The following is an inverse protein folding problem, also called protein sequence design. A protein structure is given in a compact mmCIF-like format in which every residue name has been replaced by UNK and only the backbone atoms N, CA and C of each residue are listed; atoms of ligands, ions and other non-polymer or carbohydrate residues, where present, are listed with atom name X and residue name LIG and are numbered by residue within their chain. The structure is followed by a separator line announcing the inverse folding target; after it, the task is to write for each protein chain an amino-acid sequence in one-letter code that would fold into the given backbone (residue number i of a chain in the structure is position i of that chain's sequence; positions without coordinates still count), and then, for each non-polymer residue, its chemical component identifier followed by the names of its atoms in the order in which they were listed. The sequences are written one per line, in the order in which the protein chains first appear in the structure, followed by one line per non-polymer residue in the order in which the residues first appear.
data_IF_704816096243
#
_entry.id   IF_704816096243
#
_cell.length_a   1.000
_cell.length_b   1.000
_cell.length_c   1.000
_cell.angle_alpha   90.00
_cell.angle_beta   90.00
_cell.angle_gamma   90.00
#
_symmetry.space_group_name_H-M   'P 1'
#
loop_
_entity.id
_entity.type
_entity.pdbx_description
1 polymer ?
#
# COMPACT_ATOMS: atom_id res chain seq x y z
N UNK A 1 22.04 56.24 -31.27
CA UNK A 1 22.57 55.58 -30.28
C UNK A 1 21.55 55.29 -28.49
N UNK A 2 21.26 56.11 -28.00
CA UNK A 2 20.12 56.00 -26.97
C UNK A 2 18.72 55.68 -27.35
N UNK A 3 18.12 56.22 -28.24
CA UNK A 3 16.77 55.17 -28.93
C UNK A 3 16.83 53.96 -29.22
N UNK A 4 18.31 53.46 -30.18
CA UNK A 4 18.14 52.05 -30.22
C UNK A 4 18.36 51.08 -28.90
N UNK A 5 18.98 51.54 -27.77
CA UNK A 5 19.13 51.01 -26.76
C UNK A 5 17.79 50.90 -26.02
N UNK A 6 16.66 51.94 -25.93
CA UNK A 6 15.33 51.78 -25.34
C UNK A 6 14.37 50.97 -26.71
N UNK A 7 14.54 51.04 -27.51
CA UNK A 7 14.16 49.59 -28.55
C UNK A 7 14.48 48.38 -28.03
N UNK A 8 15.60 47.99 -27.73
CA UNK A 8 16.06 46.53 -27.54
C UNK A 8 15.77 46.27 -26.14
N UNK A 9 15.67 47.11 -24.68
CA UNK A 9 15.45 47.18 -23.83
C UNK A 9 13.58 46.98 -23.67
N UNK A 10 12.90 47.59 -24.67
CA UNK A 10 11.51 47.03 -24.56
C UNK A 10 11.08 45.88 -24.89
N UNK A 11 11.84 45.73 -26.03
CA UNK A 11 11.84 43.97 -27.06
C UNK A 11 12.05 42.79 -25.63
N UNK A 12 13.44 43.34 -24.90
CA UNK A 12 13.23 42.24 -23.81
C UNK A 12 12.43 41.70 -22.62
N UNK A 13 11.73 43.30 -22.06
CA UNK A 13 10.50 43.58 -21.47
C UNK A 13 9.31 43.10 -21.76
N UNK A 14 9.22 42.60 -23.14
CA UNK A 14 8.00 41.64 -23.38
C UNK A 14 7.74 40.32 -22.88
N UNK A 15 9.26 39.59 -22.38
CA UNK A 15 9.36 38.35 -22.37
C UNK A 15 9.01 37.80 -20.90
N UNK A 16 7.97 38.18 -20.54
CA UNK A 16 7.23 37.80 -19.53
C UNK A 16 6.57 36.35 -19.43
N UNK A 17 7.31 35.34 -18.76
CA UNK A 17 6.64 34.35 -19.07
C UNK A 17 5.29 33.98 -18.54
N UNK A 18 4.51 33.82 -19.65
CA UNK A 18 3.06 33.87 -20.12
C UNK A 18 2.69 32.22 -19.52
N UNK A 19 3.87 31.64 -19.32
CA UNK A 19 3.79 30.11 -19.28
C UNK A 19 2.32 29.19 -18.46
N UNK A 20 1.83 28.49 -18.65
CA UNK A 20 0.45 27.72 -18.46
C UNK A 20 0.89 27.11 -17.04
N UNK A 21 2.13 27.23 -16.46
CA UNK A 21 2.77 25.94 -15.32
C UNK A 21 2.07 27.09 -13.72
N UNK A 22 1.85 28.24 -14.20
CA UNK A 22 1.27 28.63 -12.93
C UNK A 22 0.16 29.02 -13.06
N UNK A 23 -1.11 28.38 -12.82
CA UNK A 23 -2.63 29.05 -13.33
C UNK A 23 -3.00 29.41 -11.99
N UNK A 24 -4.25 30.24 -11.67
CA UNK A 24 -4.81 29.87 -10.55
C UNK A 24 -6.18 29.42 -10.51
N UNK A 25 -5.57 28.09 -10.12
CA UNK A 25 -6.16 26.91 -9.44
C UNK A 25 -5.46 26.56 -8.48
N UNK A 26 -6.40 25.37 -7.65
CA UNK A 26 -5.40 24.93 -6.35
C UNK A 26 -5.20 23.27 -7.07
N UNK A 27 -4.07 23.45 -6.52
CA UNK A 27 -2.71 22.11 -6.97
C UNK A 27 -3.94 20.97 -5.31
N UNK A 28 -3.45 19.88 -5.81
CA UNK A 28 -3.60 18.80 -4.95
C UNK A 28 -2.80 19.10 -3.52
N UNK A 29 -3.84 19.43 -2.32
CA UNK A 29 -3.50 19.91 -1.01
C UNK A 29 -3.13 21.16 -0.90
N UNK A 30 -2.95 22.11 -2.03
CA UNK A 30 -2.47 23.09 -1.63
C UNK A 30 -3.41 24.08 -0.68
N UNK A 31 -3.03 25.19 0.19
CA UNK A 31 -3.61 26.06 0.84
C UNK A 31 -5.08 26.45 0.36
N UNK A 32 -6.34 26.79 1.06
CA UNK A 32 -7.66 27.03 0.45
C UNK A 32 -8.17 27.60 1.66
N UNK A 33 -8.63 28.92 0.85
CA UNK A 33 -9.41 29.96 1.94
C UNK A 33 -10.62 29.26 1.87
N UNK A 34 -11.47 29.16 1.25
CA UNK A 34 -12.72 28.48 0.28
C UNK A 34 -13.53 27.58 1.50
N UNK A 35 -12.79 26.62 2.15
CA UNK A 35 -13.31 25.65 3.09
C UNK A 35 -12.64 25.79 4.43
N UNK A 36 -13.56 25.66 5.21
CA UNK A 36 -12.97 25.84 7.15
C UNK A 36 -11.77 25.09 7.50
N UNK A 37 -11.27 23.80 7.11
CA UNK A 37 -10.46 23.70 7.48
C UNK A 37 -8.91 23.51 6.36
N UNK A 38 -8.99 24.72 5.64
CA UNK A 38 -8.02 25.31 5.28
C UNK A 38 -7.38 24.47 4.02
N UNK A 39 -7.88 24.02 3.43
CA UNK A 39 -7.44 22.57 2.45
C UNK A 39 -7.57 22.25 1.29
N UNK A 40 -7.75 22.29 0.03
CA UNK A 40 -8.58 22.13 -1.18
C UNK A 40 -8.84 20.56 -1.36
N UNK A 41 -7.53 19.82 -0.47
CA UNK A 41 -8.24 18.17 -0.73
C UNK A 41 -9.09 18.26 0.07
N UNK A 42 -10.52 17.93 -0.06
CA UNK A 42 -11.78 17.96 0.93
C UNK A 42 -11.49 16.12 0.88
N UNK A 43 -12.41 15.21 1.49
CA UNK A 43 -12.97 14.57 2.00
C UNK A 43 -14.07 14.33 1.47
N UNK A 44 -14.41 12.70 0.81
CA UNK A 44 -15.54 12.45 -0.36
C UNK A 44 -16.86 12.81 0.62
N UNK A 45 -17.55 13.09 0.23
CA UNK A 45 -19.01 13.38 1.15
C UNK A 45 -19.55 11.69 0.83
N UNK A 46 -19.65 12.46 2.45
CA UNK A 46 -20.75 10.61 3.00
C UNK A 46 -21.63 9.85 2.24
N UNK A 47 -20.90 8.58 1.51
CA UNK A 47 -22.55 7.73 1.15
C UNK A 47 -21.89 7.68 -0.84
N UNK A 48 -21.04 8.36 -0.93
CA UNK A 48 -20.31 8.21 -2.03
C UNK A 48 -19.94 6.93 -2.44
N UNK A 49 -20.16 6.38 -3.84
CA UNK A 49 -20.06 5.57 -4.51
C UNK A 49 -19.49 5.09 -5.71
N UNK A 50 -17.69 5.20 -5.47
CA UNK A 50 -17.14 5.78 -6.55
C UNK A 50 -17.41 4.13 -8.00
N UNK A 51 -17.24 4.47 -9.08
CA UNK A 51 -17.16 3.40 -10.04
C UNK A 51 -16.03 2.29 -9.46
N UNK A 52 -16.78 1.48 -9.98
CA UNK A 52 -15.76 -0.05 -9.21
C UNK A 52 -15.80 -0.48 -7.69
N UNK A 53 -15.85 0.15 -7.01
CA UNK A 53 -16.06 0.46 -5.25
C UNK A 53 -17.29 -0.84 -5.02
N UNK A 54 -18.38 -1.37 -5.78
CA UNK A 54 -18.76 -2.43 -5.14
C UNK A 54 -18.37 -4.01 -5.74
N UNK A 55 -17.69 -4.02 -6.88
CA UNK A 55 -16.84 -4.85 -7.63
C UNK A 55 -15.25 -4.97 -6.51
N UNK A 56 -14.83 -4.17 -5.83
CA UNK A 56 -13.70 -4.49 -4.59
C UNK A 56 -14.45 -4.69 -3.48
N UNK A 57 -15.61 -4.49 -3.02
CA UNK A 57 -15.92 -4.61 -2.83
C UNK A 57 -16.52 -6.10 -2.18
N UNK A 58 -16.66 -6.65 -3.37
CA UNK A 58 -16.94 -8.19 -3.96
C UNK A 58 -16.06 -8.59 -3.37
N UNK A 59 -15.05 -8.64 -4.12
CA UNK A 59 -13.81 -9.25 -4.49
C UNK A 59 -12.56 -9.58 -3.11
N UNK A 60 -13.37 -8.50 -1.68
CA UNK A 60 -13.04 -8.94 -0.34
C UNK A 60 -13.48 -9.74 0.78
N UNK A 61 -14.56 -10.19 -0.32
CA UNK A 61 -16.05 -10.85 0.53
C UNK A 61 -15.47 -12.38 0.22
N UNK A 62 -14.89 -12.47 -1.25
CA UNK A 62 -14.54 -14.17 -1.49
C UNK A 62 -13.71 -14.39 -1.87
N UNK A 63 -12.79 -15.58 -0.84
CA UNK A 63 -11.96 -15.96 -0.40
C UNK A 63 -11.64 -16.50 -1.74
N UNK A 64 -10.11 -16.34 -2.75
CA UNK A 64 -9.37 -17.18 -4.32
C UNK A 64 -9.31 -18.52 -3.62
N UNK A 65 -8.83 -19.19 -4.57
CA UNK A 65 -8.02 -20.93 -4.35
C UNK A 65 -7.27 -20.18 -4.45
N UNK A 66 -6.00 -20.96 -3.52
CA UNK A 66 -4.57 -20.80 -3.49
C UNK A 66 -3.88 -21.42 -4.67
N UNK A 67 -3.76 -20.69 -5.27
CA UNK A 67 -2.29 -21.16 -6.62
C UNK A 67 -1.12 -20.88 -6.84
N UNK A 68 -0.12 -21.79 -7.22
CA UNK A 68 1.24 -21.17 -7.36
C UNK A 68 0.93 -19.27 -7.64
N UNK A 69 0.47 -19.38 -8.38
CA UNK A 69 -0.03 -17.93 -9.62
C UNK A 69 -0.01 -17.10 -8.28
N UNK A 70 -1.09 -17.07 -7.53
CA UNK A 70 -1.47 -16.59 -6.45
C UNK A 70 -0.81 -16.10 -5.51
N UNK A 71 0.18 -17.38 -4.57
CA UNK A 71 1.10 -17.37 -4.03
C UNK A 71 2.39 -16.54 -4.26
N UNK A 72 3.11 -16.52 -5.81
CA UNK A 72 4.24 -15.41 -6.56
C UNK A 72 3.75 -13.82 -6.22
N UNK A 73 2.18 -13.85 -6.65
CA UNK A 73 1.80 -12.34 -6.52
C UNK A 73 1.60 -11.99 -4.81
N UNK A 74 1.31 -12.81 -4.16
CA UNK A 74 1.26 -12.35 -3.02
C UNK A 74 2.72 -12.39 -2.47
N UNK A 75 3.54 -13.02 -2.56
CA UNK A 75 4.74 -12.71 -2.19
C UNK A 75 5.61 -11.53 -2.47
N UNK A 76 5.35 -11.48 -4.08
CA UNK A 76 6.06 -10.18 -4.60
C UNK A 76 4.94 -8.56 -4.02
N UNK A 77 4.06 -8.66 -3.36
CA UNK A 77 3.49 -7.71 -2.76
C UNK A 77 3.60 -8.09 -1.27
N UNK A 78 4.23 -8.64 -0.53
CA UNK A 78 4.41 -8.88 0.80
C UNK A 78 5.79 -8.16 0.53
N UNK A 79 6.67 -8.64 -0.24
CA UNK A 79 8.27 -8.23 -0.56
C UNK A 79 8.27 -6.47 -0.30
N UNK A 80 7.10 -6.00 -0.78
CA UNK A 80 6.82 -4.65 -1.45
C UNK A 80 6.18 -3.83 -0.24
N UNK A 81 5.31 -4.08 0.51
CA UNK A 81 4.51 -3.57 1.15
C UNK A 81 4.67 -3.99 2.64
N UNK A 82 5.26 -5.03 2.84
CA UNK A 82 4.81 -6.27 4.46
C UNK A 82 6.10 -6.12 4.87
N UNK A 83 7.11 -6.41 4.18
CA UNK A 83 8.51 -6.69 4.77
C UNK A 83 9.36 -5.70 5.18
N UNK A 84 8.98 -5.05 5.06
CA UNK A 84 9.90 -3.62 5.59
C UNK A 84 9.57 -3.62 6.83
N UNK A 85 8.50 -4.22 7.53
CA UNK A 85 7.91 -3.71 9.25
C UNK A 85 8.01 -5.49 9.18
N UNK A 86 7.46 -6.24 8.53
CA UNK A 86 6.89 -7.76 9.34
C UNK A 86 8.69 -8.24 8.97
N UNK A 87 9.42 -8.02 8.38
CA UNK A 87 10.72 -9.03 7.75
C UNK A 87 10.55 -9.92 6.42
N UNK A 88 11.05 -10.76 5.77
CA UNK A 88 10.94 -11.35 4.77
C UNK A 88 10.53 -12.56 5.28
N UNK A 89 10.74 -12.72 6.57
CA UNK A 89 10.35 -14.21 7.28
C UNK A 89 9.43 -14.51 8.23
N UNK A 90 8.59 -13.00 8.10
CA UNK A 90 7.28 -12.26 9.04
C UNK A 90 7.76 -12.44 10.31
N UNK A 91 8.81 -12.68 10.91
CA UNK A 91 8.93 -12.17 12.20
C UNK A 91 8.97 -11.01 13.06
N UNK A 92 8.48 -9.86 12.23
CA UNK A 92 8.44 -8.81 13.10
C UNK A 92 9.90 -8.05 12.95
N UNK A 93 11.31 -8.04 12.43
CA UNK A 93 12.43 -7.93 12.39
C UNK A 93 12.92 -7.05 10.92
N UNK A 94 12.10 -6.22 10.40
CA UNK A 94 11.81 -5.84 9.28
C UNK A 94 13.13 -4.36 9.11
N UNK A 95 13.34 -3.93 8.19
CA UNK A 95 14.40 -2.80 8.29
C UNK A 95 14.07 -1.88 8.77
N UNK A 96 12.91 -1.02 9.10
CA UNK A 96 12.32 -0.24 10.26
C UNK A 96 12.18 -0.52 10.75
N UNK A 97 12.17 -1.56 11.63
CA UNK A 97 12.01 -2.37 12.85
C UNK A 97 13.36 -2.08 13.25
N UNK A 98 14.09 -2.31 12.50
CA UNK A 98 15.86 -2.20 12.93
C UNK A 98 16.06 -0.63 13.13
N UNK A 99 15.68 -0.15 12.36
CA UNK A 99 15.52 1.68 12.81
C UNK A 99 14.65 2.42 13.80
N UNK A 100 14.32 1.69 14.78
CA UNK A 100 13.41 2.19 16.27
C UNK A 100 11.80 2.21 15.98
N UNK A 101 11.41 1.81 14.63
CA UNK A 101 9.88 1.11 14.94
C UNK A 101 9.41 0.34 15.50
N UNK A 102 8.34 -0.06 16.06
CA UNK A 102 7.69 -0.50 17.20
C UNK A 102 7.61 -1.97 15.99
N UNK A 103 8.22 -3.14 16.71
CA UNK A 103 7.95 -4.16 15.92
C UNK A 103 6.85 -5.11 16.49
N UNK A 104 5.80 -5.13 15.33
CA UNK A 104 5.10 -6.28 14.84
C UNK A 104 5.12 -7.51 15.41
N UNK A 105 3.63 -7.79 15.77
CA UNK A 105 3.86 -9.34 16.26
C UNK A 105 4.25 -10.47 15.23
N UNK A 106 5.25 -11.22 15.20
CA UNK A 106 5.30 -12.36 14.68
C UNK A 106 4.03 -13.23 13.74
N UNK A 107 4.24 -13.24 12.60
CA UNK A 107 3.06 -14.16 11.96
C UNK A 107 3.33 -15.66 12.73
N UNK A 108 4.64 -16.20 13.30
CA UNK A 108 4.95 -17.34 13.74
C UNK A 108 4.09 -18.07 15.07
N UNK A 109 3.88 -16.58 15.34
CA UNK A 109 2.66 -16.41 16.52
C UNK A 109 1.22 -17.63 16.84
N UNK A 110 1.68 -18.36 18.07
CA UNK A 110 -0.08 -19.09 17.89
C UNK A 110 -0.94 -18.45 17.77
N UNK A 111 -1.57 -17.59 18.26
CA UNK A 111 -2.71 -16.17 18.18
C UNK A 111 -2.81 -16.20 16.64
N UNK A 112 -1.75 -15.82 15.73
CA UNK A 112 -1.43 -15.45 14.52
C UNK A 112 -1.62 -16.86 13.52
N UNK A 113 -1.43 -17.48 13.89
CA UNK A 113 -1.54 -19.05 13.22
C UNK A 113 -2.85 -19.59 13.18
N UNK A 114 -3.52 -19.43 14.56
CA UNK A 114 -5.00 -19.84 15.01
C UNK A 114 -5.83 -19.10 13.75
N UNK A 115 -5.42 -17.39 13.56
CA UNK A 115 -6.41 -16.40 13.28
C UNK A 115 -6.98 -16.74 11.54
N UNK A 116 -8.22 -16.38 11.07
CA UNK A 116 -8.53 -16.78 9.96
C UNK A 116 -7.92 -16.01 9.13
N UNK A 117 -7.84 -16.40 7.49
CA UNK A 117 -7.04 -15.92 6.51
C UNK A 117 -7.86 -14.13 6.52
N UNK A 118 -8.64 -13.88 6.74
CA UNK A 118 -9.58 -12.94 6.99
C UNK A 118 -9.26 -12.07 7.64
N UNK A 119 -8.90 -12.39 8.68
CA UNK A 119 -7.94 -11.51 9.47
C UNK A 119 -6.77 -10.89 9.06
N UNK A 120 -5.74 -11.66 8.23
CA UNK A 120 -4.82 -10.78 7.71
C UNK A 120 -5.43 -9.39 6.53
N UNK A 121 -6.31 -9.86 5.56
CA UNK A 121 -7.22 -9.12 5.02
C UNK A 121 -7.78 -8.09 5.73
N UNK A 122 -8.23 -8.16 6.56
CA UNK A 122 -9.30 -6.87 7.63
C UNK A 122 -8.10 -6.16 8.08
N UNK A 123 -7.35 -6.94 8.45
CA UNK A 123 -5.63 -5.79 9.03
C UNK A 123 -4.93 -5.11 8.27
N UNK A 124 -5.00 -5.45 6.96
CA UNK A 124 -4.71 -4.94 5.55
C UNK A 124 -5.26 -4.12 5.18
N UNK A 125 -6.40 -4.04 4.91
CA UNK A 125 -7.76 -3.08 4.40
C UNK A 125 -7.59 -1.56 5.90
N UNK A 126 -7.87 -2.18 6.98
CA UNK A 126 -8.75 -1.07 8.07
C UNK A 126 -7.33 -0.41 8.74
N UNK A 127 -5.94 -1.05 9.04
CA UNK A 127 -4.86 -1.19 9.76
C UNK A 127 -5.16 -2.06 11.13
N UNK A 128 -4.03 -1.88 11.49
CA UNK A 128 -4.25 -2.08 13.26
C UNK A 128 -3.02 -1.84 14.41
N UNK A 129 -3.84 -0.48 15.65
CA UNK A 129 -2.83 0.23 15.82
C UNK A 129 -1.71 1.06 15.23
N UNK A 130 -0.75 0.75 15.46
CA UNK A 130 0.62 1.69 15.00
C UNK A 130 0.25 1.31 13.03
N UNK A 131 -0.41 0.33 12.64
CA UNK A 131 0.02 -0.49 11.12
C UNK A 131 -1.38 0.33 10.74
N UNK A 132 -1.01 1.78 9.62
CA UNK A 132 -2.20 2.08 9.10
C UNK A 132 -2.60 1.63 7.76
N UNK A 133 -3.76 1.83 7.25
CA UNK A 133 -4.47 1.50 6.44
C UNK A 133 -3.84 0.76 5.08
N UNK A 134 -3.92 0.15 4.24
CA UNK A 134 -3.37 0.01 3.02
C UNK A 134 -3.94 -0.65 1.97
N UNK A 135 -5.13 -0.18 2.44
CA UNK A 135 -6.56 -0.22 1.02
C UNK A 135 -6.48 0.52 -0.07
N UNK A 136 -5.72 1.92 -0.23
CA UNK A 136 -5.38 2.89 -1.12
C UNK A 136 -4.24 2.16 -2.24
N UNK A 137 -3.42 1.35 -1.33
CA UNK A 137 -2.23 0.77 -2.18
C UNK A 137 -2.59 -0.65 -2.65
N UNK A 138 -3.25 -1.34 -1.84
CA UNK A 138 -3.21 -2.93 -2.06
C UNK A 138 -4.29 -3.46 -2.65
N UNK A 139 -4.89 -3.61 -3.64
CA UNK A 139 -5.96 -3.82 -4.08
C UNK A 139 -6.86 -4.93 -3.41
N UNK A 140 -8.05 -5.60 -3.68
CA UNK A 140 -8.43 -6.23 -2.46
C UNK A 140 -8.16 -7.85 -3.24
N UNK A 141 -7.96 -8.15 -4.40
CA UNK A 141 -7.01 -9.53 -4.59
C UNK A 141 -5.85 -9.74 -4.19
N UNK A 142 -5.16 -8.70 -4.34
CA UNK A 142 -3.58 -8.56 -4.03
C UNK A 142 -3.36 -9.09 -2.25
N UNK A 143 -4.90 -8.27 -1.61
CA UNK A 143 -4.99 -8.73 -0.36
C UNK A 143 -4.93 -9.76 0.53
N UNK A 144 -5.56 -11.00 -0.10
CA UNK A 144 -6.25 -12.13 -0.47
C UNK A 144 -4.65 -12.75 -0.86
N UNK A 145 -3.86 -12.42 -1.77
CA UNK A 145 -2.87 -13.13 -2.65
C UNK A 145 -1.70 -12.98 -0.94
N UNK A 146 -2.18 -11.50 -0.67
CA UNK A 146 -0.92 -11.29 0.40
C UNK A 146 -1.02 -12.22 1.69
N UNK A 147 -2.33 -12.67 2.17
CA UNK A 147 -3.01 -13.49 3.27
C UNK A 147 -2.66 -15.11 3.12
N UNK A 148 -2.90 -15.27 1.82
CA UNK A 148 -2.10 -16.81 1.25
C UNK A 148 -0.74 -17.00 1.27
N UNK A 149 0.05 -15.76 0.82
CA UNK A 149 1.22 -15.87 1.29
C UNK A 149 1.80 -15.74 2.73
N UNK A 150 1.71 -14.99 3.57
CA UNK A 150 1.43 -15.36 5.01
C UNK A 150 1.20 -16.71 5.99
N UNK A 151 0.28 -17.73 4.95
CA UNK A 151 0.13 -18.45 5.63
C UNK A 151 0.96 -19.84 4.76
N UNK A 152 1.62 -19.33 3.72
CA UNK A 152 2.96 -20.43 3.61
C UNK A 152 4.11 -19.79 4.01
N UNK A 153 4.19 -18.99 4.61
CA UNK A 153 5.35 -18.20 5.83
C UNK A 153 5.31 -19.25 6.66
N UNK A 154 3.63 -19.06 7.40
CA UNK A 154 3.11 -20.22 8.55
C UNK A 154 3.94 -21.41 8.58
N UNK A 155 3.35 -22.20 7.23
CA UNK A 155 3.68 -23.41 7.06
C UNK A 155 5.29 -23.92 6.95
N UNK A 156 5.72 -22.86 6.23
CA UNK A 156 7.40 -23.16 6.35
C UNK A 156 7.86 -23.54 7.49
N UNK A 157 7.47 -23.01 8.96
CA UNK A 157 8.14 -23.14 9.60
C UNK A 157 7.46 -24.29 11.04
N UNK A 158 6.32 -24.56 10.03
CA UNK A 158 5.37 -25.28 11.51
C UNK A 158 4.75 -26.72 10.61
N UNK A 159 4.70 -26.65 9.00
CA UNK A 159 4.37 -27.72 8.31
C UNK A 159 5.20 -29.43 9.15
N UNK A 160 3.91 -30.20 9.28
CA UNK A 160 4.08 -31.72 9.65
C UNK A 160 4.58 -32.51 8.23
N UNK A 161 5.28 -33.94 8.13
CA UNK A 161 5.95 -34.05 6.97
C UNK A 161 4.80 -34.73 6.28
N UNK A 162 3.51 -35.25 7.15
CA UNK A 162 1.75 -35.82 6.88
C UNK A 162 1.53 -34.37 5.87
N UNK A 163 1.34 -33.00 5.80
CA UNK A 163 1.37 -32.04 5.51
C UNK A 163 1.78 -31.58 3.92
N UNK A 164 3.39 -32.04 3.80
CA UNK A 164 4.25 -31.78 2.93
C UNK A 164 4.90 -33.66 2.44
N UNK A 165 4.17 -34.26 1.95
CA UNK A 165 4.87 -35.96 1.54
C UNK A 165 5.97 -35.71 0.72
N UNK A 166 5.91 -34.72 -0.57
CA UNK A 166 7.11 -34.48 -1.07
C UNK A 166 8.33 -34.31 -0.68
N UNK A 167 8.11 -33.62 0.40
CA UNK A 167 9.65 -32.95 1.21
C UNK A 167 10.02 -34.36 1.98
N UNK A 168 10.09 -35.57 2.21
CA UNK A 168 10.27 -36.52 2.80
C UNK A 168 11.71 -36.89 1.91
N UNK A 169 11.57 -37.11 0.96
CA UNK A 169 12.74 -37.83 -0.03
C UNK A 169 13.67 -36.09 0.11
N UNK A 170 13.39 -35.49 0.27
CA UNK A 170 14.69 -33.75 0.10
C UNK A 170 14.97 -33.12 1.47
N UNK A 171 14.80 -34.01 2.37
CA UNK A 171 15.42 -33.37 3.48
C UNK A 171 16.46 -33.97 3.86
N UNK A 172 17.50 -33.66 4.74
CA UNK A 172 19.05 -34.28 4.94
C UNK A 172 18.67 -35.22 6.33
#
# INVERSE_FOLDING_TARGET
MRRAVLLAAALLAGCQDQSLFQQKRYDAYAPSTIWLDGTSAQPLPAGTVAEGDLARDAALRVQPEVTPALLRLGRDRYDVFCSPCHGYDGDGHGMIVQRGFPPPPSYHSERLRAAPATHFVDVITNGYGVMYSYAARVPPAERWAIAAYIRALQLSRHATLAEAPEASGRLP
#
